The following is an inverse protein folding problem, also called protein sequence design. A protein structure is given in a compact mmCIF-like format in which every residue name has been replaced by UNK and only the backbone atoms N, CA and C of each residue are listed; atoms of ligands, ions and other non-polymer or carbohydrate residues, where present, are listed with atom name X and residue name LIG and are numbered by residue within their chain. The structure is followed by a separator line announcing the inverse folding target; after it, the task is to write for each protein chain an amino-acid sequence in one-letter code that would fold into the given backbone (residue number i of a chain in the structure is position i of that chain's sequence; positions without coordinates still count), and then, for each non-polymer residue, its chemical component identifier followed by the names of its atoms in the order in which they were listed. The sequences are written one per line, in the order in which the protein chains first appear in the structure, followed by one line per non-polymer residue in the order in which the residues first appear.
data_IF_643683265766
#
_entry.id   IF_643683265766
#
_cell.length_a   1.000
_cell.length_b   1.000
_cell.length_c   1.000
_cell.angle_alpha   90.00
_cell.angle_beta   90.00
_cell.angle_gamma   90.00
#
_symmetry.space_group_name_H-M   'P 1'
#
loop_
_entity.id
_entity.type
_entity.pdbx_description
1 polymer ?
#
# COMPACT_ATOMS: atom_id res chain seq x y z
N UNK A 1 11.93 -19.49 3.78
CA UNK A 1 10.58 -19.45 3.06
C UNK A 1 10.24 -18.47 4.01
N UNK A 2 9.24 -17.53 3.61
CA UNK A 2 8.64 -16.26 4.04
C UNK A 2 7.25 -17.50 4.47
N UNK A 3 6.52 -17.65 5.78
CA UNK A 3 5.20 -18.08 6.33
C UNK A 3 4.27 -17.54 5.89
N UNK A 4 2.91 -18.46 5.90
CA UNK A 4 1.74 -18.27 5.03
C UNK A 4 0.93 -17.53 5.88
N UNK A 5 1.09 -17.29 7.34
CA UNK A 5 0.68 -16.97 8.64
C UNK A 5 1.45 -15.09 8.50
N UNK A 6 0.84 -13.89 8.63
CA UNK A 6 1.45 -12.84 9.02
C UNK A 6 0.70 -12.23 9.87
N UNK A 7 1.27 -12.20 11.21
CA UNK A 7 0.84 -11.42 12.37
C UNK A 7 1.28 -10.09 12.25
N UNK A 8 2.32 -9.48 11.74
CA UNK A 8 2.76 -8.22 11.75
C UNK A 8 2.36 -7.20 10.89
N UNK A 9 0.82 -7.11 10.40
CA UNK A 9 -0.14 -6.40 9.54
C UNK A 9 -1.01 -5.82 10.28
N UNK A 10 -0.90 -4.47 10.30
CA UNK A 10 -2.46 -3.77 11.24
C UNK A 10 -2.79 -2.67 10.18
N UNK A 11 -4.27 -2.89 10.89
CA UNK A 11 -5.31 -1.85 9.88
C UNK A 11 -5.04 -0.59 9.87
N UNK A 12 -4.51 0.07 9.15
CA UNK A 12 -4.75 1.65 9.43
C UNK A 12 -5.49 2.36 10.38
N UNK A 13 -4.75 3.52 11.23
CA UNK A 13 -5.65 4.08 12.32
C UNK A 13 -4.85 5.48 11.71
N UNK A 14 -5.98 6.49 12.99
CA UNK A 14 -5.88 7.70 13.02
C UNK A 14 -4.40 8.48 12.75
N UNK A 15 -3.15 7.72 13.67
CA UNK A 15 -2.45 8.18 13.41
C UNK A 15 -1.05 7.35 12.24
N UNK A 16 -1.50 6.76 11.13
CA UNK A 16 -0.31 6.04 10.45
C UNK A 16 -1.12 7.13 9.11
N UNK A 17 0.12 7.32 8.58
CA UNK A 17 0.49 8.31 7.45
C UNK A 17 -0.47 7.73 6.38
N UNK A 18 -0.53 6.68 5.85
CA UNK A 18 -1.40 5.80 5.18
C UNK A 18 -3.41 6.27 5.02
N UNK A 19 -3.37 6.70 6.32
CA UNK A 19 -4.88 6.46 6.42
C UNK A 19 -5.61 7.40 6.01
N UNK A 20 -7.06 6.51 5.61
CA UNK A 20 -7.97 7.72 4.92
C UNK A 20 -10.02 7.71 5.98
N UNK A 21 -9.88 8.06 5.26
CA UNK A 21 -11.82 8.10 6.28
C UNK A 21 -12.40 6.54 5.60
N UNK A 22 -11.81 5.74 5.14
CA UNK A 22 -12.23 4.65 4.71
C UNK A 22 -12.51 3.49 5.61
N UNK A 23 -14.09 3.02 5.62
CA UNK A 23 -14.32 1.87 6.98
C UNK A 23 -12.98 1.04 6.41
N UNK A 24 -12.74 0.48 5.35
CA UNK A 24 -12.29 -1.25 5.48
C UNK A 24 -11.09 -0.75 4.39
N UNK A 25 -10.61 0.32 4.72
CA UNK A 25 -8.64 0.19 4.06
C UNK A 25 -7.93 -0.59 4.51
N UNK A 26 -7.74 -1.61 3.40
CA UNK A 26 -6.12 -1.99 3.57
C UNK A 26 -5.14 -1.77 3.70
N UNK A 27 -4.11 -2.21 4.60
CA UNK A 27 -2.69 -1.88 5.14
C UNK A 27 -2.24 -1.59 4.03
N UNK A 28 -1.13 -0.95 3.31
CA UNK A 28 -0.07 -0.59 2.41
C UNK A 28 1.10 -1.66 2.38
N UNK A 29 1.09 -2.21 3.74
CA UNK A 29 2.12 -3.26 3.98
C UNK A 29 2.16 -4.72 2.96
N UNK A 30 0.28 -4.86 3.51
CA UNK A 30 -0.04 -6.27 2.67
C UNK A 30 -0.18 -6.63 1.51
N UNK A 31 -0.15 -5.13 0.78
CA UNK A 31 -0.27 -5.35 -0.96
C UNK A 31 1.33 -5.40 -1.16
N UNK A 32 1.93 -4.80 -0.63
CA UNK A 32 3.64 -5.01 -0.38
C UNK A 32 4.22 -6.53 -1.08
N UNK A 33 3.68 -7.28 0.07
CA UNK A 33 4.06 -8.93 0.35
C UNK A 33 3.94 -9.38 -0.89
N UNK A 34 2.35 -9.15 -1.36
CA UNK A 34 1.76 -9.49 -2.44
C UNK A 34 2.13 -8.92 -3.97
N UNK A 35 1.96 -7.53 -4.01
CA UNK A 35 2.77 -7.58 -5.08
C UNK A 35 4.55 -7.62 -5.41
N UNK A 36 4.96 -7.80 -4.48
CA UNK A 36 6.55 -8.47 -4.42
C UNK A 36 6.94 -9.70 -4.94
N UNK A 37 5.82 -10.40 -4.27
CA UNK A 37 6.32 -12.17 -4.52
C UNK A 37 5.40 -12.29 -5.68
N UNK A 38 4.76 -11.62 -6.49
CA UNK A 38 3.66 -11.70 -7.88
C UNK A 38 4.00 -11.48 -8.86
N UNK A 39 4.93 -10.22 -8.78
CA UNK A 39 5.26 -8.91 -10.40
C UNK A 39 6.06 -8.66 -10.21
N UNK A 40 6.75 -8.23 -11.51
CA UNK A 40 8.18 -7.31 -11.39
C UNK A 40 8.16 -6.18 -11.68
N UNK A 41 8.93 -5.47 -11.63
CA UNK A 41 9.03 -3.78 -11.90
C UNK A 41 8.59 -3.61 -13.41
N UNK A 42 7.47 -2.45 -13.36
CA UNK A 42 6.74 -2.26 -15.02
C UNK A 42 5.60 -3.35 -14.75
N UNK A 43 5.15 -4.65 -14.83
CA UNK A 43 4.19 -4.81 -14.25
C UNK A 43 2.82 -4.58 -14.14
N UNK A 44 1.67 -4.74 -14.68
CA UNK A 44 0.73 -4.41 -14.62
C UNK A 44 -0.18 -4.86 -13.10
N UNK A 45 -0.85 -4.54 -12.21
CA UNK A 45 -1.43 -4.57 -11.43
C UNK A 45 -3.21 -4.33 -11.25
N UNK A 46 -3.92 -5.02 -11.61
CA UNK A 46 -5.16 -5.22 -11.35
C UNK A 46 -6.35 -5.49 -10.46
N UNK A 47 -7.13 -4.29 -9.72
CA UNK A 47 -7.87 -4.58 -8.40
C UNK A 47 -9.48 -4.08 -8.98
N UNK A 48 -10.24 -4.84 -9.34
CA UNK A 48 -11.71 -4.47 -9.75
C UNK A 48 -12.50 -4.21 -8.29
N UNK A 49 -12.20 -3.90 -7.17
CA UNK A 49 -12.69 -3.65 -6.45
C UNK A 49 -11.71 -2.62 -5.30
N UNK A 50 -11.16 -1.20 -6.03
CA UNK A 50 -10.08 -0.56 -5.62
C UNK A 50 -10.41 0.05 -4.28
N UNK A 51 -11.55 0.06 -4.10
CA UNK A 51 -11.69 0.99 -2.96
C UNK A 51 -11.33 2.43 -2.70
N UNK A 52 -10.45 2.72 -1.47
CA UNK A 52 -9.20 3.76 -1.29
C UNK A 52 -8.38 3.44 -2.18
N UNK A 53 -8.02 2.69 -2.87
CA UNK A 53 -6.60 2.90 -3.32
C UNK A 53 -5.10 1.77 -3.62
N UNK A 54 -5.41 1.08 -2.13
CA UNK A 54 -4.29 0.69 -2.00
C UNK A 54 -3.41 -0.21 -2.38
N UNK A 55 -3.86 -1.02 -3.29
CA UNK A 55 -3.53 -1.47 -4.61
C UNK A 55 -2.81 -0.79 -5.42
N UNK A 56 -3.40 0.07 -5.90
CA UNK A 56 -2.75 0.87 -6.90
C UNK A 56 -1.37 1.83 -6.30
N UNK A 57 -1.81 2.48 -5.29
CA UNK A 57 -1.38 3.05 -4.67
C UNK A 57 0.84 2.62 -4.11
N UNK A 58 0.55 1.20 -3.84
CA UNK A 58 1.48 0.26 -3.22
C UNK A 58 2.26 -0.27 -4.82
N UNK A 59 0.75 -0.62 -5.96
CA UNK A 59 1.49 -0.82 -7.11
C UNK A 59 2.68 0.43 -7.54
N UNK A 60 1.87 1.73 -7.94
CA UNK A 60 2.96 3.26 -7.84
C UNK A 60 4.63 3.17 -7.38
N UNK A 61 4.11 2.95 -5.62
CA UNK A 61 5.46 3.54 -5.21
C UNK A 61 6.40 2.32 -5.44
N UNK A 62 5.96 1.01 -5.59
CA UNK A 62 6.73 0.25 -5.88
C UNK A 62 7.74 -0.31 -7.47
N UNK A 63 6.92 0.74 -8.12
CA UNK A 63 7.47 1.17 -9.97
C UNK A 63 6.71 0.05 -10.75
N UNK A 64 5.18 -0.37 -10.42
CA UNK A 64 4.00 -0.99 -11.15
C UNK A 64 3.52 -0.03 -11.68
N UNK A 65 2.94 -0.52 -12.41
CA UNK A 65 1.47 0.15 -13.51
C UNK A 65 0.53 -0.74 -12.79
N UNK A 66 -0.73 0.16 -13.11
CA UNK A 66 -1.90 -0.28 -11.89
C UNK A 66 -3.44 0.28 -13.26
N UNK A 67 -3.86 -0.49 -12.74
CA UNK A 67 -5.47 -0.20 -13.23
C UNK A 67 -6.26 -0.88 -12.23
N UNK A 68 -7.55 0.53 -11.66
CA UNK A 68 -8.21 -0.57 -10.83
C UNK A 68 -9.53 0.44 -11.07
N UNK A 69 -10.55 -0.07 -10.90
CA UNK A 69 -11.99 0.41 -10.31
C UNK A 69 -12.56 0.11 -9.55
N UNK A 70 -13.47 1.22 -8.92
CA UNK A 70 -14.43 1.88 -8.18
C UNK A 70 -15.35 2.32 -8.73
N UNK A 71 -16.40 1.76 -7.92
CA UNK A 71 -17.84 2.32 -8.24
C UNK A 71 -18.47 3.79 -7.26
N UNK A 72 -17.68 3.24 -6.12
CA UNK A 72 -18.29 4.88 -5.19
C UNK A 72 -17.24 5.98 -6.17
N UNK A 73 -17.68 7.17 -5.78
CA UNK A 73 -17.30 8.49 -6.71
C UNK A 73 -16.14 8.82 -5.37
N UNK A 74 -16.36 8.92 -3.88
CA UNK A 74 -15.45 9.35 -3.03
C UNK A 74 -14.48 8.36 -2.71
N UNK A 75 -15.04 7.44 -3.19
CA UNK A 75 -13.86 6.29 -2.68
C UNK A 75 -12.55 6.53 -3.56
N UNK A 76 -12.94 7.06 -5.43
CA UNK A 76 -11.92 7.00 -6.41
C UNK A 76 -11.25 8.58 -6.11
N UNK A 77 -12.13 9.47 -5.49
CA UNK A 77 -11.17 10.58 -5.23
C UNK A 77 -10.40 10.67 -3.89
N UNK A 78 -10.78 9.66 -2.83
CA UNK A 78 -9.66 9.13 -2.24
C UNK A 78 -8.21 8.59 -2.44
N UNK A 79 -8.43 7.99 -3.27
CA UNK A 79 -7.55 6.76 -4.42
C UNK A 79 -6.51 7.61 -5.32
N UNK A 80 -7.50 9.12 -6.08
CA UNK A 80 -6.60 9.84 -6.81
C UNK A 80 -5.78 10.70 -5.96
N UNK A 81 -6.14 11.26 -4.51
CA UNK A 81 -5.34 11.97 -4.01
C UNK A 81 -4.47 10.86 -3.01
N UNK A 82 -4.81 9.84 -3.01
CA UNK A 82 -3.30 9.14 -2.15
C UNK A 82 -2.39 8.61 -3.44
N UNK A 83 -2.52 8.41 -4.76
CA UNK A 83 -1.89 8.24 -5.69
C UNK A 83 -1.15 9.30 -6.30
N UNK A 84 -1.60 10.73 -6.08
CA UNK A 84 -0.95 12.08 -6.21
C UNK A 84 -0.07 12.02 -5.27
N UNK A 85 -0.10 12.03 -3.87
CA UNK A 85 0.49 11.67 -2.93
C UNK A 85 2.15 10.96 -2.64
N UNK A 86 2.02 9.52 -3.61
CA UNK A 86 2.61 8.35 -3.60
C UNK A 86 3.77 8.80 -4.85
N UNK A 87 3.40 9.97 -5.27
CA UNK A 87 4.41 10.45 -6.81
C UNK A 87 5.68 11.01 -5.78
N UNK A 88 5.44 11.69 -4.68
CA UNK A 88 6.82 12.43 -4.06
C UNK A 88 7.18 11.53 -2.71
N UNK A 89 6.15 10.72 -2.40
CA UNK A 89 6.92 9.66 -1.33
C UNK A 89 6.03 8.32 -1.43
N UNK A 90 7.23 7.73 -2.13
CA UNK A 90 7.34 6.18 -2.14
C UNK A 90 7.31 5.49 -0.70
N UNK A 91 7.67 5.74 0.26
CA UNK A 91 7.59 5.27 1.69
C UNK A 91 6.33 4.10 1.67
N UNK A 92 6.76 2.97 1.86
CA UNK A 92 5.50 2.00 2.47
C UNK A 92 6.01 1.61 4.06
N UNK A 93 5.08 1.90 5.26
CA UNK A 93 5.31 1.66 6.55
C UNK A 93 5.78 0.43 6.85
N UNK A 94 6.94 -0.27 7.37
CA UNK A 94 7.53 -1.42 7.32
C UNK A 94 8.40 -2.00 6.23
N UNK A 95 8.73 -1.53 5.20
CA UNK A 95 8.79 -1.90 4.07
C UNK A 95 10.26 -0.88 4.01
N UNK A 96 11.15 -1.13 3.93
CA UNK A 96 12.69 -0.31 3.66
C UNK A 96 13.90 -1.21 2.86
N UNK A 97 14.46 -0.62 2.31
CA UNK A 97 15.76 -1.61 1.48
C UNK A 97 15.79 -2.35 1.14
N UNK A 98 14.58 -3.30 0.78
CA UNK A 98 14.22 -4.74 0.32
C UNK A 98 13.34 -5.46 1.37
N UNK A 99 13.47 -4.83 2.39
CA UNK A 99 13.15 -5.81 3.68
C UNK A 99 11.83 -5.58 4.53
N UNK A 100 11.18 -6.30 4.93
CA UNK A 100 9.89 -5.62 6.10
C UNK A 100 10.21 -6.44 7.56
N UNK A 101 10.09 -4.85 8.05
CA UNK A 101 10.43 -5.07 9.65
C UNK A 101 8.77 -5.00 10.30
N UNK A 102 9.63 -5.49 11.84
CA UNK A 102 8.50 -4.90 12.87
C UNK A 102 8.29 -3.55 12.78
N UNK A 103 6.74 -3.43 13.30
CA UNK A 103 6.59 -1.69 13.42
C UNK A 103 8.07 -1.83 14.79
N UNK A 104 8.46 -0.22 14.80
CA UNK A 104 9.24 0.23 15.30
C UNK A 104 10.38 -0.26 15.58
N UNK A 105 10.94 -1.64 14.27
CA UNK A 105 11.72 -2.18 15.03
C UNK A 105 13.06 -1.75 13.83
N UNK A 106 12.44 -1.04 12.51
CA UNK A 106 13.47 -0.73 11.28
C UNK A 106 14.21 0.58 11.49
N UNK A 107 15.56 1.11 10.38
CA UNK A 107 16.24 2.05 10.98
C UNK A 107 15.85 3.16 10.60
N UNK A 108 14.91 3.38 10.04
CA UNK A 108 14.02 4.79 9.72
C UNK A 108 13.06 5.25 10.83
N UNK A 109 12.89 5.87 11.87
CA UNK A 109 11.84 6.31 12.61
C UNK A 109 11.86 7.95 12.65
N UNK A 110 11.48 8.57 11.50
CA UNK A 110 11.48 10.28 11.13
C UNK A 110 10.18 10.43 12.31
N UNK A 111 10.75 11.52 13.38
CA UNK A 111 9.69 12.32 13.73
C UNK A 111 9.23 13.29 12.67
#
# INVERSE_FOLDING_TARGET
DPSNFWDDISVPFWSMPENTDHPTQKPEKLYAKLILASSRPGDIVFDPFLGSGTASVVAKKLGRRFCGIEQNEEYCLWAEKRLALAENDKSIQGYSDGVFWERNSGPWQGN
#
